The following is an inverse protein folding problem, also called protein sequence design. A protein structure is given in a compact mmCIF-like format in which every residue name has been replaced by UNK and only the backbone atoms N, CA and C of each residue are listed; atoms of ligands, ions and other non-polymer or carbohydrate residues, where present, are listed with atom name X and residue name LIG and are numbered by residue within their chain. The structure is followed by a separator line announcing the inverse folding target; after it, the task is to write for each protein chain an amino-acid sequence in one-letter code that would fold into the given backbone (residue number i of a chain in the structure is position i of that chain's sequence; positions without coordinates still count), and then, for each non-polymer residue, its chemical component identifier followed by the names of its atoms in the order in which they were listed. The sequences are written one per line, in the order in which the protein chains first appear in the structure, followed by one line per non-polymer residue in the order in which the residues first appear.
data_IF_789595361233
#
_entry.id   IF_789595361233
#
_cell.length_a   1.000
_cell.length_b   1.000
_cell.length_c   1.000
_cell.angle_alpha   90.00
_cell.angle_beta   90.00
_cell.angle_gamma   90.00
#
_symmetry.space_group_name_H-M   'P 1'
#
loop_
_entity.id
_entity.type
_entity.pdbx_description
1 polymer ?
#
# COMPACT_ATOMS: atom_id res chain seq x y z
N UNK A 1 8.15 18.33 -5.04
CA UNK A 1 9.13 17.02 -4.66
C UNK A 1 8.76 16.51 -3.31
N UNK A 2 8.01 15.37 -3.25
CA UNK A 2 7.71 14.95 -1.80
C UNK A 2 8.52 13.95 -1.56
N UNK A 3 9.45 13.85 -0.34
CA UNK A 3 9.76 13.00 0.41
C UNK A 3 9.06 11.83 0.61
N UNK A 4 9.07 10.11 0.15
CA UNK A 4 8.55 9.15 0.75
C UNK A 4 9.39 8.05 0.50
N UNK A 5 8.54 7.38 1.89
CA UNK A 5 9.23 6.00 1.99
C UNK A 5 7.72 5.17 2.09
N UNK A 6 8.28 3.52 1.54
CA UNK A 6 7.37 2.70 1.02
C UNK A 6 7.46 1.85 1.81
N UNK A 7 6.19 0.74 1.84
CA UNK A 7 6.60 -0.10 3.55
C UNK A 7 5.53 -1.17 2.63
N UNK A 8 5.84 -1.95 1.74
CA UNK A 8 5.09 -3.23 0.91
C UNK A 8 5.14 -4.65 1.26
N UNK A 9 4.57 -5.24 0.74
CA UNK A 9 5.10 -6.96 0.83
C UNK A 9 4.67 -7.54 -0.64
N UNK A 10 5.57 -6.61 -1.31
CA UNK A 10 5.50 -6.94 -2.95
C UNK A 10 4.70 -8.25 -3.61
N UNK A 11 3.13 -7.95 -3.76
CA UNK A 11 2.40 -8.47 -4.93
C UNK A 11 2.07 -7.80 -5.90
N UNK A 12 1.28 -8.71 -6.88
CA UNK A 12 1.12 -7.72 -8.29
C UNK A 12 1.03 -6.48 -8.27
N UNK A 13 -0.30 -6.06 -7.17
CA UNK A 13 -0.41 -4.82 -7.22
C UNK A 13 0.68 -3.60 -6.60
N UNK A 14 1.00 -4.39 -5.65
CA UNK A 14 2.92 -3.32 -4.52
C UNK A 14 3.82 -3.42 -5.58
N UNK A 15 4.06 -4.27 -6.87
CA UNK A 15 4.64 -4.32 -7.97
C UNK A 15 3.95 -2.76 -8.92
N UNK A 16 2.94 -2.42 -9.03
CA UNK A 16 2.48 -1.59 -9.72
C UNK A 16 2.53 -0.63 -9.37
N UNK A 17 2.20 -0.51 -7.77
CA UNK A 17 2.69 0.68 -7.19
C UNK A 17 4.15 1.01 -7.03
N UNK A 18 4.69 0.52 -6.97
CA UNK A 18 6.32 0.95 -7.17
C UNK A 18 6.54 1.20 -8.57
N UNK A 19 6.14 0.60 -9.82
CA UNK A 19 6.42 1.11 -11.04
C UNK A 19 5.57 2.88 -10.94
N UNK A 20 4.24 2.86 -10.09
CA UNK A 20 3.88 3.94 -10.31
C UNK A 20 4.83 5.28 -9.90
N UNK A 21 5.00 4.99 -8.16
CA UNK A 21 6.28 5.81 -7.87
C UNK A 21 7.52 5.97 -7.80
N UNK A 22 8.17 5.15 -8.39
CA UNK A 22 9.74 5.46 -9.39
C UNK A 22 9.32 5.84 -10.69
N UNK A 23 8.40 5.83 -11.21
CA UNK A 23 7.88 6.67 -12.72
C UNK A 23 7.26 7.93 -12.71
N UNK A 24 7.02 8.44 -11.09
CA UNK A 24 6.91 10.10 -10.44
C UNK A 24 7.56 10.71 -10.59
N UNK A 25 8.09 12.20 -11.10
CA UNK A 25 9.22 12.75 -10.55
C UNK A 25 8.78 13.61 -9.55
N UNK A 26 7.48 13.85 -9.04
CA UNK A 26 7.22 14.16 -7.94
C UNK A 26 7.19 13.65 -6.69
N UNK A 27 7.50 12.41 -6.66
CA UNK A 27 8.17 11.82 -5.86
C UNK A 27 9.67 11.47 -5.37
N UNK A 28 10.52 11.82 -3.77
CA UNK A 28 11.49 11.16 -4.15
C UNK A 28 11.16 10.07 -2.94
N UNK A 29 11.79 8.88 -3.62
CA UNK A 29 12.09 7.54 -2.64
C UNK A 29 12.93 7.52 -1.80
N UNK A 30 12.92 7.67 -0.32
CA UNK A 30 14.57 7.55 1.01
C UNK A 30 14.10 6.29 0.74
N UNK A 31 13.33 5.12 0.37
CA UNK A 31 13.98 4.15 1.33
C UNK A 31 12.14 3.04 0.80
N UNK A 32 12.42 1.97 0.35
CA UNK A 32 11.53 0.85 0.45
C UNK A 32 12.08 -0.06 1.87
N UNK A 33 10.70 -0.40 2.49
CA UNK A 33 11.02 -1.84 3.37
C UNK A 33 9.90 -2.65 2.97
N UNK A 34 10.23 -3.72 3.41
CA UNK A 34 9.56 -4.89 3.09
C UNK A 34 8.70 -5.62 4.59
N UNK A 35 7.50 -5.62 4.72
CA UNK A 35 6.92 -6.84 5.17
C UNK A 35 6.09 -7.96 4.33
N UNK A 36 5.95 -8.88 5.78
CA UNK A 36 5.49 -10.23 5.22
C UNK A 36 3.56 -9.76 4.89
N UNK A 37 3.33 -10.36 4.12
CA UNK A 37 1.75 -10.34 3.60
C UNK A 37 1.61 -11.17 2.49
N UNK A 38 1.52 -10.50 1.76
CA UNK A 38 1.20 -11.18 0.04
C UNK A 38 1.84 -12.25 0.18
N UNK A 39 3.28 -12.32 0.47
CA UNK A 39 3.94 -13.43 0.47
C UNK A 39 5.16 -13.60 1.74
N UNK A 40 5.77 -14.34 1.86
CA UNK A 40 6.70 -14.64 2.90
C UNK A 40 7.66 -13.54 2.89
N UNK A 41 8.44 -12.74 3.50
CA UNK A 41 9.06 -11.75 3.83
C UNK A 41 10.08 -12.07 2.97
N UNK A 42 11.13 -13.59 2.82
CA UNK A 42 12.18 -13.58 2.08
C UNK A 42 11.82 -13.67 0.33
N UNK A 43 10.50 -13.67 0.18
CA UNK A 43 9.82 -13.32 -1.61
C UNK A 43 9.69 -11.91 -1.42
N UNK A 44 9.19 -11.09 -0.60
CA UNK A 44 8.59 -10.10 -0.50
C UNK A 44 10.38 -9.17 -0.64
N UNK A 45 11.52 -9.34 -0.16
CA UNK A 45 12.45 -9.05 0.18
C UNK A 45 12.98 -8.85 -1.11
N UNK A 46 12.97 -10.50 -1.82
CA UNK A 46 13.85 -10.94 -3.21
C UNK A 46 12.91 -9.87 -4.31
N UNK A 47 11.58 -9.77 -4.05
CA UNK A 47 10.28 -9.04 -4.83
C UNK A 47 11.36 -7.72 -5.32
N UNK A 48 11.17 -6.92 -4.43
CA UNK A 48 11.49 -5.57 -4.02
C UNK A 48 12.57 -5.50 -4.68
N UNK A 49 13.57 -6.32 -4.53
CA UNK A 49 15.04 -6.11 -5.67
C UNK A 49 15.02 -5.76 -6.25
N UNK A 50 14.48 -7.55 -7.23
CA UNK A 50 14.22 -7.64 -8.48
C UNK A 50 13.44 -6.33 -9.22
N UNK A 51 12.30 -5.32 -8.36
CA UNK A 51 11.45 -4.55 -9.03
C UNK A 51 12.74 -3.37 -9.13
N UNK A 52 13.08 -3.04 -7.90
CA UNK A 52 14.44 -1.99 -7.82
C UNK A 52 15.40 -2.01 -9.14
N UNK A 53 15.81 -3.24 -9.50
CA UNK A 53 17.00 -3.37 -10.27
C UNK A 53 16.40 -2.80 -11.83
N UNK A 54 15.19 -3.44 -12.34
CA UNK A 54 14.70 -3.42 -13.31
C UNK A 54 14.35 -1.90 -13.42
N UNK A 55 14.22 -1.29 -12.24
CA UNK A 55 13.22 0.25 -12.30
C UNK A 55 14.57 0.81 -12.15
N UNK A 56 16.00 0.73 -12.55
CA UNK A 56 17.52 1.76 -12.07
C UNK A 56 17.54 2.27 -10.96
N UNK A 57 16.57 1.42 -9.78
CA UNK A 57 16.55 2.26 -8.48
C UNK A 57 18.07 2.37 -7.41
N UNK A 58 18.76 1.89 -8.14
CA UNK A 58 20.10 0.90 -7.11
C UNK A 58 20.74 1.87 -6.04
N UNK A 59 20.32 2.76 -6.32
CA UNK A 59 20.48 3.93 -4.82
C UNK A 59 19.65 3.63 -3.70
N UNK A 60 18.19 3.45 -3.97
CA UNK A 60 17.22 3.33 -2.90
C UNK A 60 17.31 1.79 -1.72
N UNK A 61 17.26 2.34 -0.73
CA UNK A 61 17.83 1.07 0.16
C UNK A 61 16.55 0.11 0.69
N UNK A 62 16.87 -0.96 0.27
CA UNK A 62 15.63 -1.91 0.67
C UNK A 62 15.79 -2.43 1.90
N UNK A 63 14.68 -2.26 2.75
CA UNK A 63 15.29 -2.77 4.57
C UNK A 63 14.27 -3.68 4.70
N UNK A 64 15.01 -4.98 5.20
CA UNK A 64 13.37 -6.26 5.79
C UNK A 64 13.45 -5.71 6.76
N UNK A 65 11.48 -5.98 6.96
CA UNK A 65 11.22 -5.83 8.11
C UNK A 65 10.54 -6.88 8.78
N UNK A 66 9.39 -7.02 9.48
CA UNK A 66 8.80 -8.06 10.02
C UNK A 66 8.47 -9.54 9.54
N UNK A 67 8.45 -10.30 9.82
CA UNK A 67 8.17 -12.06 9.73
C UNK A 67 6.82 -12.27 9.81
N UNK A 68 6.05 -11.66 10.80
CA UNK A 68 5.15 -12.14 11.40
C UNK A 68 4.70 -10.99 11.99
N UNK A 69 2.80 -11.10 12.13
CA UNK A 69 2.02 -10.19 12.46
C UNK A 69 2.46 -9.55 14.22
N UNK A 70 2.32 -8.96 15.23
CA UNK A 70 2.61 -9.20 16.01
C UNK A 70 2.10 -9.57 17.20
N UNK A 71 1.02 -10.23 16.93
CA UNK A 71 0.59 -11.52 17.44
C UNK A 71 0.22 -12.28 16.75
N UNK A 72 -0.29 -12.15 15.82
CA UNK A 72 -1.25 -13.76 15.15
C UNK A 72 0.35 -14.38 14.20
N UNK A 73 -0.27 -15.20 13.80
CA UNK A 73 0.62 -16.31 12.87
C UNK A 73 -0.09 -15.44 10.87
N UNK A 74 1.33 -15.32 10.44
CA UNK A 74 1.36 -14.88 9.29
C UNK A 74 0.45 -15.92 8.71
N UNK A 75 -0.20 -15.42 7.39
CA UNK A 75 -0.90 -15.48 6.51
C UNK A 75 -0.93 -15.42 5.36
N UNK A 76 -0.49 -16.05 4.18
CA UNK A 76 0.25 -15.28 3.03
C UNK A 76 -1.04 -15.46 2.00
N UNK A 77 -0.99 -14.63 1.17
CA UNK A 77 -1.38 -14.36 0.08
C UNK A 77 -1.53 -15.36 -1.42
N UNK A 78 -0.68 -16.19 -1.36
CA UNK A 78 -0.25 -17.01 -2.50
C UNK A 78 -1.07 -17.37 -3.29
N UNK A 79 -2.52 -17.32 -2.88
CA UNK A 79 -3.57 -18.05 -4.04
C UNK A 79 -4.14 -16.73 -4.92
N UNK A 80 -3.49 -15.61 -4.46
CA UNK A 80 -4.36 -14.18 -5.06
C UNK A 80 -2.72 -13.33 -6.11
N UNK A 81 -1.68 -13.68 -5.56
CA UNK A 81 -0.74 -13.20 -6.08
C UNK A 81 0.28 -14.07 -6.92
N UNK A 82 -0.04 -15.25 -6.77
CA UNK A 82 0.55 -16.44 -7.22
C UNK A 82 1.98 -16.60 -6.73
N UNK A 83 2.42 -17.77 -7.00
CA UNK A 83 3.90 -18.57 -6.07
C UNK A 83 5.10 -17.37 -5.72
N UNK A 84 4.99 -16.57 -7.22
CA UNK A 84 6.27 -15.69 -6.69
C UNK A 84 5.37 -14.48 -6.24
N UNK A 85 4.58 -14.50 -6.10
CA UNK A 85 4.08 -12.85 -5.44
C UNK A 85 3.54 -11.47 -6.88
N UNK A 86 4.72 -12.42 -7.97
CA UNK A 86 4.26 -11.37 -9.11
C UNK A 86 3.85 -12.07 -10.49
N UNK A 87 2.72 -12.54 -10.27
CA UNK A 87 1.65 -13.28 -11.11
C UNK A 87 3.03 -13.99 -11.97
N UNK A 88 2.38 -13.78 -13.03
CA UNK A 88 3.69 -14.77 -14.52
C UNK A 88 4.60 -13.70 -14.41
N UNK A 89 4.88 -12.79 -14.06
CA UNK A 89 6.35 -12.54 -14.51
C UNK A 89 7.64 -13.04 -13.91
N UNK A 90 8.58 -13.04 -14.47
CA UNK A 90 10.18 -13.62 -14.44
C UNK A 90 11.08 -12.29 -14.42
N UNK A 91 11.40 -11.48 -13.35
CA UNK A 91 12.68 -10.66 -13.44
C UNK A 91 14.05 -11.83 -12.98
N UNK A 92 14.74 -11.09 -13.38
CA UNK A 92 16.65 -11.84 -12.88
C UNK A 92 16.80 -11.99 -11.79
N UNK A 93 17.15 -12.81 -11.27
CA UNK A 93 18.38 -12.56 -10.01
C UNK A 93 19.18 -11.04 -9.73
N UNK A 94 18.44 -10.63 -8.51
CA UNK A 94 19.04 -9.21 -8.60
C UNK A 94 20.55 -9.12 -8.04
N UNK A 95 20.81 -8.49 -8.56
CA UNK A 95 22.61 -8.17 -8.03
C UNK A 95 22.58 -7.12 -6.80
N UNK A 96 21.67 -6.42 -6.38
CA UNK A 96 21.41 -5.67 -5.46
C UNK A 96 21.12 -6.23 -4.04
N UNK A 97 21.34 -6.21 -2.63
CA UNK A 97 21.04 -6.41 -1.51
C UNK A 97 20.27 -5.68 -0.60
N UNK A 98 19.90 -6.46 -0.03
CA UNK A 98 19.23 -5.68 1.67
C UNK A 98 20.18 -4.55 2.34
N UNK A 99 19.54 -3.68 2.74
CA UNK A 99 20.03 -2.38 3.32
C UNK A 99 20.63 -3.84 4.72
N UNK A 100 21.88 -3.15 5.18
CA UNK A 100 21.79 -3.43 6.85
C UNK A 100 21.28 -3.16 7.97
N UNK A 101 20.07 -2.26 7.80
CA UNK A 101 19.09 -1.50 8.78
C UNK A 101 17.84 -2.54 8.78
N UNK A 102 17.30 -2.70 9.91
CA UNK A 102 15.79 -3.47 9.58
C UNK A 102 15.09 -2.12 9.08
N UNK A 103 13.92 -2.61 8.70
CA UNK A 103 12.63 -1.45 8.24
C UNK A 103 12.52 -0.66 9.40
N UNK A 104 12.67 -0.85 10.31
CA UNK A 104 12.20 -0.12 11.91
C UNK A 104 13.29 0.81 11.94
N UNK A 105 14.60 0.07 11.60
CA UNK A 105 15.97 1.03 11.82
C UNK A 105 15.58 2.34 10.71
N UNK A 106 15.32 1.77 9.60
CA UNK A 106 15.15 2.81 8.02
C UNK A 106 14.22 3.56 8.18
N UNK A 107 13.03 3.44 8.96
CA UNK A 107 11.52 4.42 9.07
C UNK A 107 12.29 5.47 10.18
N UNK A 108 12.85 4.63 11.24
CA UNK A 108 13.19 5.77 12.31
C UNK A 108 14.38 6.67 11.79
N UNK A 109 15.18 6.33 11.49
CA UNK A 109 16.22 7.31 11.28
C UNK A 109 15.78 7.94 9.62
N UNK A 110 14.77 7.62 8.48
CA UNK A 110 14.47 8.83 7.85
C UNK A 110 12.90 9.85 8.38
N UNK A 111 12.66 9.26 9.29
CA UNK A 111 11.77 10.01 10.05
C UNK A 111 12.80 10.69 10.77
N UNK A 112 13.63 10.79 11.99
CA UNK A 112 14.84 11.61 12.29
C UNK A 112 15.47 12.82 11.05
N UNK A 113 15.70 12.43 10.38
CA UNK A 113 16.27 13.14 8.93
C UNK A 113 15.23 13.94 8.25
N UNK A 114 14.32 13.51 8.52
CA UNK A 114 13.39 14.94 7.40
C UNK A 114 12.01 15.46 7.90
N UNK A 115 11.70 14.51 9.22
CA UNK A 115 10.91 14.92 10.18
C UNK A 115 9.46 15.10 9.30
N UNK A 116 9.06 16.27 9.55
CA UNK A 116 7.24 17.14 8.94
C UNK A 116 7.63 17.07 7.15
N UNK A 117 8.75 16.44 6.62
CA UNK A 117 8.54 16.36 5.09
C UNK A 117 8.68 15.01 4.53
N UNK A 118 8.53 13.83 5.40
CA UNK A 118 8.59 12.37 5.11
C UNK A 118 7.20 12.15 5.45
N UNK A 119 6.49 11.65 4.24
CA UNK A 119 5.45 11.24 4.21
C UNK A 119 5.55 9.59 3.92
N UNK A 120 4.96 8.63 5.00
CA UNK A 120 5.17 7.29 4.70
C UNK A 120 4.23 6.54 3.92
N UNK A 121 4.17 6.01 3.38
CA UNK A 121 3.00 5.21 2.42
C UNK A 121 2.97 3.38 2.61
N UNK A 122 2.68 3.08 3.90
CA UNK A 122 2.40 1.46 4.15
C UNK A 122 1.00 0.98 2.98
N UNK A 123 1.64 0.02 1.84
CA UNK A 123 0.78 -0.17 1.03
C UNK A 123 0.58 -1.79 1.95
N UNK A 124 1.42 -2.40 2.18
CA UNK A 124 1.24 -3.81 3.16
C UNK A 124 0.56 -3.63 4.40
N UNK A 125 0.51 -4.99 5.22
CA UNK A 125 0.36 -4.81 6.58
C UNK A 125 1.38 -4.12 7.48
N UNK A 126 0.64 -3.25 8.64
CA UNK A 126 1.10 -1.82 9.45
C UNK A 126 2.63 -2.53 10.30
N UNK A 127 2.66 -3.82 10.35
CA UNK A 127 3.72 -4.53 11.21
C UNK A 127 4.93 -3.74 11.58
N UNK A 128 5.51 -3.17 10.24
CA UNK A 128 6.19 -2.27 10.64
C UNK A 128 6.53 -0.76 11.25
N UNK A 129 5.09 -0.02 11.00
CA UNK A 129 5.17 1.10 11.40
C UNK A 129 4.63 1.44 12.64
N UNK A 130 4.01 0.19 13.16
CA UNK A 130 3.51 0.08 14.79
C UNK A 130 4.66 -0.35 15.42
N UNK A 131 5.90 -1.49 14.63
CA UNK A 131 6.75 -1.86 15.38
C UNK A 131 8.02 0.03 15.72
N UNK A 132 7.96 0.59 14.68
CA UNK A 132 8.76 1.99 14.43
C UNK A 132 7.86 2.78 15.37
N UNK A 133 7.01 2.84 16.07
CA UNK A 133 5.91 3.76 16.64
C UNK A 133 6.27 2.45 18.38
N UNK A 134 6.38 1.92 18.34
CA UNK A 134 6.66 1.09 19.64
C UNK A 134 8.23 1.40 19.96
N UNK A 135 9.02 1.43 19.26
CA UNK A 135 10.69 1.50 19.56
C UNK A 135 10.87 3.19 19.42
N UNK A 136 10.45 3.60 19.00
CA UNK A 136 10.50 5.24 19.12
C UNK A 136 9.10 5.68 19.21
N UNK A 137 9.05 6.44 20.16
CA UNK A 137 7.42 6.48 20.54
C UNK A 137 7.35 8.34 20.02
N UNK A 138 8.29 9.22 20.04
CA UNK A 138 8.57 10.33 19.74
C UNK A 138 8.58 10.60 18.17
N UNK A 139 8.61 9.20 17.07
CA UNK A 139 8.18 9.43 15.75
C UNK A 139 6.97 9.74 15.02
N UNK A 140 6.16 9.84 16.17
CA UNK A 140 4.62 10.21 15.62
C UNK A 140 4.50 11.78 15.48
N UNK A 141 5.82 13.14 15.81
CA UNK A 141 5.93 14.30 15.43
C UNK A 141 6.74 14.46 14.99
N UNK A 142 7.61 13.28 14.33
CA UNK A 142 8.80 13.10 13.35
C UNK A 142 7.62 12.50 11.94
N UNK A 143 7.18 12.81 11.03
CA UNK A 143 6.78 12.53 10.21
C UNK A 143 5.32 13.46 9.93
N UNK A 144 5.32 13.83 7.91
CA UNK A 144 4.12 14.34 7.63
C UNK A 144 2.98 14.02 7.66
N UNK A 145 2.97 12.52 7.54
CA UNK A 145 1.66 11.88 7.75
C UNK A 145 1.82 10.01 7.29
N UNK A 146 1.24 9.36 7.18
CA UNK A 146 0.69 8.49 6.50
C UNK A 146 -0.21 8.42 5.70
N UNK A 147 -0.04 7.74 4.35
CA UNK A 147 -0.77 7.73 2.90
C UNK A 147 -1.08 5.68 3.36
N UNK A 148 -1.90 5.41 3.78
CA UNK A 148 -2.05 3.93 3.49
C UNK A 148 -2.93 3.27 3.41
N UNK A 149 -2.70 2.04 2.40
CA UNK A 149 -3.61 1.10 1.56
C UNK A 149 -4.10 0.35 2.93
N UNK A 150 -5.39 0.30 3.31
CA UNK A 150 -5.85 -0.40 3.84
C UNK A 150 -7.51 0.06 4.47
N UNK A 151 -8.22 -0.99 5.11
CA UNK A 151 -9.19 -0.52 5.41
C UNK A 151 -10.92 -1.07 4.86
N UNK A 152 -11.41 -1.28 5.35
CA UNK A 152 -12.92 -1.10 5.08
C UNK A 152 -13.68 -0.65 5.73
N UNK A 153 -14.14 1.04 5.20
CA UNK A 153 -14.82 1.68 5.95
C UNK A 153 -16.49 1.31 5.96
N UNK A 154 -17.01 0.92 4.91
CA UNK A 154 -18.27 0.38 4.73
C UNK A 154 -19.05 2.06 3.95
N UNK A 155 -18.78 2.92 3.62
CA UNK A 155 -19.18 3.78 3.82
C UNK A 155 -19.65 4.18 2.04
N UNK A 156 -19.41 3.89 1.22
CA UNK A 156 -19.77 3.34 -0.38
C UNK A 156 -20.25 2.00 -0.39
N UNK A 157 -20.85 2.25 -1.55
CA UNK A 157 -21.41 0.57 -1.81
C UNK A 157 -20.45 -0.63 -2.48
N UNK A 158 -19.44 -0.33 -2.23
CA UNK A 158 -18.59 -1.03 -2.87
C UNK A 158 -17.07 -1.65 -1.91
N UNK A 159 -17.68 -0.55 -0.44
CA UNK A 159 -16.30 -0.42 0.70
C UNK A 159 -16.33 -1.60 1.48
N UNK A 160 -16.97 -2.98 1.05
CA UNK A 160 -16.89 -4.16 2.10
C UNK A 160 -15.52 -5.34 2.38
N UNK A 161 -15.41 -5.52 3.12
CA UNK A 161 -14.34 -6.45 3.46
C UNK A 161 -13.98 -7.69 2.05
N UNK A 162 -12.80 -8.09 1.89
CA UNK A 162 -11.95 -8.57 0.72
C UNK A 162 -11.68 -9.90 1.78
N UNK A 163 -10.87 -10.01 3.23
CA UNK A 163 -10.85 -11.55 3.67
C UNK A 163 -11.32 -11.48 3.99
N UNK A 164 -12.46 -10.87 5.12
CA UNK A 164 -13.54 -11.55 5.70
C UNK A 164 -15.23 -10.64 5.18
N UNK A 165 -15.77 -11.06 5.66
CA UNK A 165 -17.39 -9.90 5.39
C UNK A 165 -16.92 -8.72 5.75
N UNK A 166 -15.92 -7.98 7.12
CA UNK A 166 -16.01 -7.18 7.24
C UNK A 166 -14.67 -6.45 7.00
N UNK A 167 -13.75 -7.11 6.99
CA UNK A 167 -12.24 -6.89 7.07
C UNK A 167 -11.40 -6.71 5.77
N UNK A 168 -10.44 -5.66 5.51
CA UNK A 168 -9.48 -5.71 4.73
C UNK A 168 -8.54 -6.27 4.96
N UNK A 169 -7.89 -6.93 4.03
CA UNK A 169 -6.44 -7.71 4.37
C UNK A 169 -5.65 -7.38 5.06
N UNK A 170 -4.84 -6.13 4.00
CA UNK A 170 -3.95 -5.46 5.43
C UNK A 170 -4.24 -4.96 6.95
N UNK A 171 -5.12 -4.54 7.71
CA UNK A 171 -6.09 -4.64 8.44
C UNK A 171 -6.23 -5.91 9.60
N UNK A 172 -6.42 -6.88 8.23
CA UNK A 172 -6.60 -8.58 9.18
C UNK A 172 -5.31 -8.68 9.54
N UNK A 173 -4.59 -8.79 9.01
CA UNK A 173 -3.42 -9.62 8.48
C UNK A 173 -2.52 -9.23 10.12
N UNK A 174 -2.56 -8.27 10.31
CA UNK A 174 -2.85 -7.44 11.92
C UNK A 174 -2.94 -6.53 12.24
N UNK A 175 -3.99 -6.84 13.11
CA UNK A 175 -5.14 -5.84 13.03
C UNK A 175 -4.59 -4.88 15.16
N UNK A 176 -3.57 -5.99 14.92
CA UNK A 176 -3.06 -4.84 16.67
C UNK A 176 -2.25 -3.88 15.90
N UNK A 177 -1.19 -4.02 15.18
CA UNK A 177 -0.49 -3.23 14.62
C UNK A 177 -1.27 -2.23 13.91
N UNK A 178 -2.46 -2.35 13.11
CA UNK A 178 -3.02 -1.37 12.47
C UNK A 178 -3.93 -0.81 13.61
N UNK A 179 -4.00 -1.16 15.03
CA UNK A 179 -5.19 -0.07 15.90
C UNK A 179 -3.77 1.03 16.80
N UNK A 180 -2.34 0.29 16.68
CA UNK A 180 -1.35 1.34 17.03
C UNK A 180 -1.59 2.04 16.31
N UNK A 181 -1.37 2.02 15.35
CA UNK A 181 -0.98 2.82 14.09
C UNK A 181 -2.56 4.34 13.96
N UNK A 182 -3.81 3.34 14.01
CA UNK A 182 -5.07 4.66 14.12
C UNK A 182 -5.02 5.09 15.51
N UNK A 183 -4.30 4.21 17.02
CA UNK A 183 -4.71 5.84 17.72
C UNK A 183 -3.05 6.34 18.32
N UNK A 184 -2.15 6.33 17.37
CA UNK A 184 -1.17 6.99 17.91
C UNK A 184 -0.86 8.17 17.55
N UNK A 185 -1.98 9.26 16.86
CA UNK A 185 -1.81 10.43 16.86
C UNK A 185 -1.04 10.78 15.79
N UNK A 186 -0.28 9.98 14.47
CA UNK A 186 0.30 10.02 13.02
C UNK A 186 -1.13 10.77 12.49
N UNK A 187 -0.94 12.15 11.39
CA UNK A 187 -2.35 11.94 10.78
C UNK A 187 -2.27 10.82 9.75
N UNK A 188 -3.75 10.05 9.79
CA UNK A 188 -3.70 8.99 8.42
C UNK A 188 -4.18 9.41 7.67
N UNK A 189 -4.30 9.22 6.55
CA UNK A 189 -4.90 9.09 5.55
C UNK A 189 -5.00 7.88 4.74
N UNK A 190 -5.97 7.06 5.03
CA UNK A 190 -6.78 5.40 4.75
C UNK A 190 -7.20 5.83 2.80
N UNK A 191 -6.73 5.09 2.17
CA UNK A 191 -7.38 4.80 0.66
C UNK A 191 -7.55 2.96 1.01
N UNK A 192 -8.47 3.15 1.51
CA UNK A 192 -9.48 1.67 1.89
C UNK A 192 -10.00 1.64 0.82
N UNK A 193 -10.78 0.02 0.81
CA UNK A 193 -11.57 -0.36 -0.57
C UNK A 193 -12.96 1.04 -0.55
N UNK A 194 -13.41 1.28 0.05
CA UNK A 194 -14.12 2.28 -0.35
C UNK A 194 -14.00 3.44 -1.37
N UNK A 195 -12.66 3.50 -2.06
CA UNK A 195 -12.50 4.09 -3.12
C UNK A 195 -11.36 3.04 -4.06
N UNK A 196 -10.94 1.97 -3.26
CA UNK A 196 -10.11 1.15 -4.52
C UNK A 196 -11.00 -0.14 -4.86
N UNK A 197 -11.86 -0.45 -4.46
CA UNK A 197 -12.75 -1.83 -5.38
C UNK A 197 -13.76 -0.87 -6.30
N UNK A 198 -13.94 0.59 -6.11
CA UNK A 198 -14.90 1.36 -7.57
C UNK A 198 -14.51 0.18 -8.66
N UNK A 199 -15.88 -0.03 -9.43
CA UNK A 199 -15.44 -0.65 -10.45
C UNK A 199 -15.36 -0.10 -11.54
N UNK A 200 -14.98 1.44 -11.58
CA UNK A 200 -14.64 2.22 -12.31
C UNK A 200 -13.15 2.33 -12.08
N UNK A 201 -12.69 2.11 -10.93
CA UNK A 201 -11.05 2.57 -10.63
C UNK A 201 -10.16 0.60 -10.94
N UNK A 202 -10.05 0.21 -12.37
CA UNK A 202 -9.27 -0.81 -12.15
C UNK A 202 -8.93 -0.93 -13.70
N UNK A 203 -8.33 -2.13 -13.73
CA UNK A 203 -7.17 -2.23 -15.29
C UNK A 203 -8.40 -3.59 -15.96
N UNK A 204 -9.24 -3.00 -16.71
CA UNK A 204 -10.21 -3.63 -17.53
C UNK A 204 -9.38 -4.66 -18.77
N UNK A 205 -9.82 -5.67 -19.60
CA UNK A 205 -9.72 -6.38 -20.51
C UNK A 205 -9.34 -5.52 -21.04
N UNK A 206 -9.88 -4.44 -21.68
CA UNK A 206 -9.56 -3.52 -22.53
C UNK A 206 -8.58 -2.77 -22.90
N UNK A 207 -8.14 -2.18 -21.34
CA UNK A 207 -6.98 -1.55 -21.36
C UNK A 207 -5.84 -2.14 -20.93
N UNK A 208 -5.92 -3.40 -20.70
CA UNK A 208 -4.55 -4.21 -20.82
C UNK A 208 -4.41 -4.92 -22.11
N UNK A 209 -5.95 -4.77 -23.20
CA UNK A 209 -4.99 -5.59 -24.34
C UNK A 209 -4.40 -4.20 -25.16
N UNK A 210 -4.45 -2.83 -24.70
CA UNK A 210 -3.47 -2.02 -25.00
C UNK A 210 -1.76 -2.25 -24.16
N UNK A 211 -1.95 -2.43 -22.87
CA UNK A 211 -0.76 -2.17 -22.48
C UNK A 211 0.05 -3.72 -23.22
N UNK A 212 -0.62 -4.77 -23.69
CA UNK A 212 0.30 -6.26 -24.20
C UNK A 212 0.37 -5.89 -25.93
N UNK A 213 -0.21 -4.72 -26.47
CA UNK A 213 0.16 -4.13 -27.70
C UNK A 213 1.49 -3.68 -27.79
N UNK A 214 1.92 -3.08 -26.53
CA UNK A 214 3.27 -2.21 -26.06
C UNK A 214 4.65 -3.50 -26.61
N UNK A 215 5.52 -2.69 -27.42
CA UNK A 215 6.77 -3.75 -27.41
C UNK A 215 7.48 -2.75 -26.72
N UNK A 216 7.36 -2.73 -24.93
CA UNK A 216 8.40 -2.17 -24.30
C UNK A 216 8.70 -2.78 -23.47
N UNK A 217 9.91 -3.21 -22.54
CA UNK A 217 10.18 -4.02 -21.38
C UNK A 217 9.11 -3.56 -20.13
N UNK A 218 8.77 -2.98 -20.06
CA UNK A 218 8.42 -1.91 -18.95
C UNK A 218 6.84 -2.94 -19.11
N UNK A 219 6.08 -2.41 -20.13
CA UNK A 219 4.26 -3.10 -21.08
C UNK A 219 4.26 -4.63 -20.43
N UNK A 220 5.69 -4.86 -21.28
CA UNK A 220 5.77 -6.83 -20.78
C UNK A 220 5.78 -7.14 -19.57
N UNK A 221 6.53 -6.14 -18.45
CA UNK A 221 6.38 -6.92 -17.29
C UNK A 221 5.34 -6.66 -16.55
N UNK A 222 4.31 -5.16 -16.94
CA UNK A 222 2.95 -4.90 -16.47
C UNK A 222 2.05 -6.30 -16.92
N UNK A 223 2.13 -6.77 -17.76
CA UNK A 223 1.10 -7.86 -18.66
C UNK A 223 1.52 -8.59 -17.79
N UNK A 224 2.62 -9.11 -17.69
CA UNK A 224 2.88 -10.30 -16.93
C UNK A 224 2.44 -10.64 -15.67
N UNK A 225 2.62 -9.57 -14.66
CA UNK A 225 1.74 -8.78 -13.52
C UNK A 225 0.70 -9.07 -13.59
N UNK A 226 0.00 -8.78 -14.62
CA UNK A 226 -1.88 -8.40 -14.77
C UNK A 226 -2.47 -10.00 -15.08
N UNK A 227 -1.82 -10.16 -15.87
CA UNK A 227 -2.44 -11.43 -17.18
C UNK A 227 -3.20 -12.40 -16.43
N UNK A 228 -2.75 -13.23 -15.42
CA UNK A 228 -3.80 -13.66 -14.61
C UNK A 228 -5.23 -13.49 -13.69
N UNK A 229 -5.04 -12.45 -13.41
CA UNK A 229 -5.86 -11.35 -12.68
C UNK A 229 -6.67 -11.13 -13.38
N UNK A 230 -6.44 -10.80 -15.01
CA UNK A 230 -7.43 -10.04 -15.97
C UNK A 230 -8.26 -11.77 -16.60
N UNK A 231 -7.63 -12.70 -16.52
CA UNK A 231 -8.04 -13.77 -17.47
C UNK A 231 -8.96 -14.41 -15.91
N UNK A 232 -8.44 -14.66 -14.30
CA UNK A 232 -9.78 -15.04 -14.03
C UNK A 232 -10.60 -13.84 -13.01
N UNK A 233 -10.57 -12.93 -12.98
CA UNK A 233 -11.18 -11.93 -12.49
C UNK A 233 -11.80 -10.41 -13.40
N UNK A 234 -11.57 -10.91 -14.84
CA UNK A 234 -12.36 -10.07 -15.57
C UNK A 234 -11.68 -8.70 -15.50
N UNK A 235 -10.62 -8.49 -14.74
CA UNK A 235 -9.65 -7.52 -14.58
C UNK A 235 -9.32 -7.21 -12.97
N UNK A 236 -8.21 -6.15 -13.11
CA UNK A 236 -7.74 -6.03 -11.88
C UNK A 236 -7.71 -4.39 -10.75
N UNK A 237 -8.49 -5.00 -9.70
CA UNK A 237 -8.27 -3.53 -8.90
C UNK A 237 -7.03 -2.86 -8.50
N UNK A 238 -6.74 -1.70 -8.86
CA UNK A 238 -5.75 -0.67 -8.59
C UNK A 238 -5.50 -0.10 -7.09
N UNK A 239 -5.12 -1.15 -5.95
CA UNK A 239 -5.25 -1.15 -4.40
C UNK A 239 -4.13 -0.13 -4.11
N UNK A 240 -3.11 -0.19 -4.48
CA UNK A 240 -1.54 0.15 -3.97
C UNK A 240 -1.34 1.58 -4.65
N UNK A 241 -1.53 1.27 -5.99
CA UNK A 241 -1.32 2.22 -6.89
C UNK A 241 -2.01 3.52 -6.29
N UNK A 242 -3.51 3.82 -6.07
CA UNK A 242 -4.26 4.80 -5.62
C UNK A 242 -3.62 5.11 -4.32
N UNK A 243 -3.20 4.11 -3.59
CA UNK A 243 -2.32 4.98 -2.36
C UNK A 243 -1.11 5.55 -2.79
N UNK A 244 -0.48 5.40 -3.48
CA UNK A 244 1.07 6.09 -4.07
C UNK A 244 0.23 7.48 -5.14
N UNK A 245 -1.08 7.44 -6.16
CA UNK A 245 -0.78 8.20 -6.30
C UNK A 245 -1.78 8.77 -5.47
N UNK A 246 -2.29 8.98 -4.22
CA UNK A 246 -2.81 9.89 -3.66
C UNK A 246 -1.99 10.33 -2.70
N UNK A 247 -0.93 10.31 -2.31
CA UNK A 247 0.02 10.78 -1.67
C UNK A 247 0.93 11.50 -2.24
N UNK A 248 0.90 11.35 -3.21
CA UNK A 248 1.59 12.14 -4.41
C UNK A 248 0.60 13.64 -4.92
N UNK A 249 -0.56 13.11 -4.96
CA UNK A 249 -1.65 14.21 -5.53
C UNK A 249 -2.83 13.67 -4.66
N UNK A 250 -3.08 14.60 -3.38
CA UNK A 250 -4.42 14.62 -2.95
C UNK A 250 -5.53 15.12 -3.39
N UNK A 251 -5.14 15.49 -4.54
CA UNK A 251 -6.61 16.13 -4.70
C UNK A 251 -7.52 15.25 -5.81
N UNK A 252 -6.57 14.04 -6.09
CA UNK A 252 -7.39 12.78 -6.68
C UNK A 252 -8.89 12.25 -6.01
N UNK A 253 -9.12 12.66 -4.67
CA UNK A 253 -9.42 11.76 -3.62
C UNK A 253 -10.11 12.79 -3.03
N UNK A 254 -12.24 12.47 -2.43
CA UNK A 254 -12.54 13.22 -1.39
C UNK A 254 -12.21 12.54 0.05
N UNK A 255 -11.79 13.04 0.87
CA UNK A 255 -11.84 12.45 2.44
C UNK A 255 -13.07 13.25 3.09
N UNK A 256 -13.09 12.04 4.33
CA UNK A 256 -13.73 11.96 5.40
C UNK A 256 -13.18 11.91 6.69
N UNK A 257 -13.22 12.65 7.58
CA UNK A 257 -12.80 12.65 9.10
C UNK A 257 -13.32 11.82 9.62
N UNK A 258 -13.04 10.84 10.45
CA UNK A 258 -13.97 9.86 11.29
C UNK A 258 -13.19 9.54 12.39
N UNK A 259 -13.53 8.84 13.56
CA UNK A 259 -13.10 7.96 14.91
C UNK A 259 -13.31 6.78 14.08
N UNK A 260 -11.92 6.00 13.78
CA UNK A 260 -11.66 5.01 13.53
C UNK A 260 -11.38 3.88 14.28
N UNK A 261 -11.54 2.71 15.14
CA UNK A 261 -11.52 1.51 16.10
C UNK A 261 -10.49 0.44 14.98
N UNK A 262 -10.15 -0.30 15.25
CA UNK A 262 -9.64 -1.66 14.93
C UNK A 262 -10.19 -2.87 15.90
N UNK A 263 -11.10 -3.59 15.57
CA UNK A 263 -11.33 -4.50 16.26
C UNK A 263 -10.02 -5.58 16.12
N UNK A 264 -9.84 -6.46 17.02
CA UNK A 264 -9.06 -7.17 17.24
C UNK A 264 -9.48 -8.73 17.96
N UNK A 265 -10.30 -8.45 18.88
CA UNK A 265 -10.57 -9.94 19.78
C UNK A 265 -12.25 -10.66 18.72
N UNK A 266 -13.23 -9.87 18.25
CA UNK A 266 -14.50 -10.52 17.74
C UNK A 266 -14.45 -11.88 16.60
N UNK A 267 -14.84 -12.93 16.56
CA UNK A 267 -14.69 -14.14 15.68
C UNK A 267 -15.33 -13.75 14.64
N UNK A 268 -16.31 -12.99 13.99
CA UNK A 268 -16.71 -12.24 12.88
C UNK A 268 -16.16 -11.17 13.06
N UNK A 269 -15.83 -10.32 13.45
CA UNK A 269 -15.50 -8.72 12.99
C UNK A 269 -13.61 -8.36 13.14
N UNK A 270 -12.83 -9.39 13.75
CA UNK A 270 -11.56 -9.27 13.63
C UNK A 270 -10.74 -8.15 12.28
N UNK A 271 -10.08 -7.26 12.49
CA UNK A 271 -9.84 -6.79 11.42
C UNK A 271 -10.87 -5.80 11.10
N UNK A 272 -11.68 -5.28 11.24
CA UNK A 272 -12.75 -4.09 11.13
C UNK A 272 -12.31 -3.52 11.52
N UNK A 273 -12.34 -2.20 10.21
CA UNK A 273 -12.47 -0.50 10.95
C UNK A 273 -13.43 -0.07 11.24
N UNK A 274 -14.21 -0.10 12.37
CA UNK A 274 -15.12 0.44 13.01
C UNK A 274 -15.09 1.79 13.02
N UNK A 275 -15.84 1.99 12.08
CA UNK A 275 -16.52 3.90 11.37
C UNK A 275 -17.64 4.36 12.57
N UNK A 276 -17.32 5.61 13.78
CA UNK A 276 -18.12 6.22 13.93
C UNK A 276 -19.08 7.13 13.37
N UNK A 277 -20.31 6.27 13.02
CA UNK A 277 -21.50 7.45 11.77
C UNK A 277 -22.48 7.76 12.81
N UNK A 278 -22.07 7.68 14.29
CA UNK A 278 -23.78 8.51 14.65
C UNK A 278 -23.69 9.84 14.66
N UNK A 279 -24.82 10.31 14.27
CA UNK A 279 -25.30 11.17 14.42
C UNK A 279 -25.96 12.09 15.26
N UNK A 280 -26.85 11.34 16.45
CA UNK A 280 -26.97 11.92 17.71
C UNK A 280 -25.93 11.15 18.82
N UNK A 281 -24.83 11.11 18.92
CA UNK A 281 -23.87 10.76 19.87
C UNK A 281 -23.05 11.60 19.16
N UNK A 282 -23.00 13.05 19.31
CA UNK A 282 -21.39 13.37 18.77
C UNK A 282 -20.32 13.49 19.85
N UNK A 283 -19.47 13.06 18.93
CA UNK A 283 -17.99 12.92 19.84
C UNK A 283 -16.97 14.16 19.48
N UNK A 284 -15.90 14.11 20.35
CA UNK A 284 -15.30 15.39 20.38
C UNK A 284 -14.41 15.50 18.86
N UNK A 285 -14.56 16.89 18.04
CA UNK A 285 -13.91 16.60 16.75
C UNK A 285 -12.15 16.45 16.96
N UNK A 286 -11.21 16.54 17.88
CA UNK A 286 -10.26 15.88 18.28
C UNK A 286 -10.12 14.34 19.04
N UNK A 287 -11.27 14.09 18.68
CA UNK A 287 -11.07 12.09 18.56
C UNK A 287 -11.24 11.52 17.10
N UNK A 288 -11.59 12.25 16.16
CA UNK A 288 -10.83 11.53 14.74
C UNK A 288 -10.03 11.54 14.67
N UNK A 289 -9.21 10.28 14.31
CA UNK A 289 -8.06 10.40 13.99
C UNK A 289 -7.53 9.42 12.45
N UNK A 290 -8.52 9.71 11.42
CA UNK A 290 -8.50 8.78 10.00
C UNK A 290 -8.72 10.08 9.11
N UNK A 291 -8.38 10.12 8.39
CA UNK A 291 -9.26 10.59 6.91
C UNK A 291 -9.33 9.82 6.37
N UNK A 292 -10.94 9.01 5.92
CA UNK A 292 -10.99 7.94 5.15
C UNK A 292 -11.39 8.75 3.85
N UNK A 293 -10.59 8.29 2.76
CA UNK A 293 -11.17 8.58 1.15
C UNK A 293 -12.46 7.73 0.89
N UNK A 294 -13.57 8.71 0.50
CA UNK A 294 -14.86 8.39 0.18
C UNK A 294 -15.30 8.70 -1.19
N UNK A 295 -14.59 8.92 -2.11
CA UNK A 295 -14.24 9.31 -3.66
C UNK A 295 -13.41 9.20 -4.47
N UNK A 296 -12.97 8.89 -5.91
CA UNK A 296 -12.13 9.02 -6.64
C UNK A 296 -12.18 9.56 -7.98
N UNK A 297 -11.45 10.55 -8.24
CA UNK A 297 -11.58 10.67 -9.65
C UNK A 297 -10.75 9.76 -10.17
N UNK A 298 -11.83 8.91 -11.06
CA UNK A 298 -11.19 7.21 -11.75
C UNK A 298 -10.77 7.84 -13.07
N UNK A 299 -10.87 8.65 -13.79
CA UNK A 299 -10.46 9.06 -15.18
C UNK A 299 -9.32 9.46 -15.14
N UNK A 300 -8.91 10.41 -13.55
CA UNK A 300 -7.45 11.20 -13.70
C UNK A 300 -6.61 10.20 -12.81
N UNK A 301 -7.05 9.48 -12.31
CA UNK A 301 -6.19 8.27 -12.00
C UNK A 301 -5.71 7.27 -13.04
N UNK A 302 -6.99 6.46 -13.54
CA UNK A 302 -6.37 5.78 -14.04
C UNK A 302 -5.02 6.39 -15.63
N UNK A 303 -5.80 7.72 -15.94
CA UNK A 303 -4.87 8.34 -17.07
C UNK A 303 -3.45 8.39 -16.38
N UNK A 304 -3.45 8.79 -14.97
CA UNK A 304 -1.66 9.14 -14.56
C UNK A 304 -1.44 7.83 -14.23
N UNK A 305 -2.07 6.83 -13.99
CA UNK A 305 -1.23 5.12 -13.80
C UNK A 305 -0.84 5.07 -15.67
N UNK A 306 -1.94 4.78 -16.21
CA UNK A 306 -1.19 4.73 -17.79
C UNK A 306 -0.09 5.70 -18.31
N UNK A 307 0.21 6.59 -17.74
CA UNK A 307 1.21 7.98 -18.17
C UNK A 307 2.28 7.00 -17.30
N UNK A 308 2.16 7.02 -16.03
CA UNK A 308 4.05 6.67 -15.24
C UNK A 308 4.24 4.98 -15.97
N UNK A 309 3.27 4.15 -15.06
CA UNK A 309 3.28 3.19 -14.91
C UNK A 309 3.65 2.10 -16.60
N UNK A 310 3.14 2.09 -17.54
CA UNK A 310 3.14 1.84 -19.45
C UNK A 310 3.67 2.88 -19.88
N UNK A 311 3.68 4.07 -20.53
CA UNK A 311 4.22 4.94 -20.41
C UNK A 311 5.53 5.78 -20.52
N UNK A 312 6.10 5.53 -18.93
CA UNK A 312 6.93 6.16 -18.42
C UNK A 312 7.96 5.43 -18.80
N UNK A 313 9.15 6.83 -18.91
CA UNK A 313 10.11 6.43 -19.96
C UNK A 313 10.93 4.96 -18.63
N UNK A 314 11.37 4.29 -19.48
CA UNK A 314 12.47 3.32 -18.73
C UNK A 314 13.55 3.59 -18.53
N UNK A 315 13.87 2.23 -17.40
CA UNK A 315 15.61 2.99 -16.73
C UNK A 315 16.50 2.99 -18.17
#
# INVERSE_FOLDING_TARGET
MKHVLIDTDPGVDDALALLLAFGSPELKIEGVTTVVGNVSLELANLNALKLLEFLGAVDVPVASGAAEPLVREAVDGVGIHGETGLGEAVLPEPTLKLNGRSAVQLIVEKAEELGDRLTIIPIGPLTNIASAIQAKPGIVDEVEGLVIMGGAFNLTPYGHGNMNAVAEYNIWHDPEAAKIVFDSGIPVKAVGLDVTTNPLNRLTPELFAEIESLDTARARLVADLCRDFIRRMNGLSLHDPLAVAVAMDPSLVETKRFKVEVETVGALTRGMTVVDRRRYHRIPEASRNVDVCVSVDNERFLSLFMDRVVHGKGG
#
